data_IF_904668334314
#
_entry.id   IF_904668334314
#
_cell.length_a   1.000
_cell.length_b   1.000
_cell.length_c   1.000
_cell.angle_alpha   90.00
_cell.angle_beta   90.00
_cell.angle_gamma   90.00
#
_symmetry.space_group_name_H-M   'P 1'
#
loop_
_entity.id
_entity.type
_entity.pdbx_description
1 polymer ?
#
# COMPACT_ATOMS: atom_id res chain seq x y z
N UNK A 1 -4.19 -7.25 -12.87
CA UNK A 1 -3.66 -8.22 -14.01
C UNK A 1 -4.41 -9.39 -14.40
N UNK A 2 -4.91 -9.75 -15.81
CA UNK A 2 -5.61 -10.82 -16.13
C UNK A 2 -4.89 -12.03 -16.33
N UNK A 3 -3.88 -11.60 -16.96
CA UNK A 3 -2.98 -13.11 -17.67
C UNK A 3 -1.52 -12.45 -17.72
N UNK A 4 -0.63 -13.22 -18.06
CA UNK A 4 0.49 -13.60 -18.45
C UNK A 4 1.51 -13.48 -17.91
N UNK A 5 2.96 -14.05 -18.19
CA UNK A 5 4.28 -14.30 -17.50
C UNK A 5 4.50 -12.60 -16.80
N UNK A 6 4.23 -11.54 -17.28
CA UNK A 6 4.90 -10.38 -17.11
C UNK A 6 4.03 -10.07 -15.66
N UNK A 7 4.60 -9.47 -15.12
CA UNK A 7 4.33 -8.48 -13.45
C UNK A 7 3.96 -6.87 -14.02
N UNK A 8 3.09 -6.79 -12.95
CA UNK A 8 2.80 -5.21 -13.37
C UNK A 8 3.80 -4.24 -13.15
N UNK A 9 3.69 -3.18 -14.30
CA UNK A 9 4.85 -2.28 -13.72
C UNK A 9 4.79 -1.75 -12.53
N UNK A 10 4.03 -1.11 -12.38
CA UNK A 10 4.20 -0.53 -10.66
C UNK A 10 4.80 -1.15 -9.43
N UNK A 11 4.22 -3.21 -10.10
CA UNK A 11 5.27 -3.85 -8.70
C UNK A 11 6.30 -3.84 -8.81
N UNK A 12 6.87 -4.26 -9.93
CA UNK A 12 8.36 -4.04 -10.30
C UNK A 12 8.70 -3.18 -9.98
N UNK A 13 8.23 -1.85 -10.44
CA UNK A 13 8.74 -0.73 -10.35
C UNK A 13 8.96 -0.10 -8.72
N UNK A 14 8.01 -0.80 -8.01
CA UNK A 14 8.18 -0.55 -6.59
C UNK A 14 8.98 -0.90 -5.56
N UNK A 15 9.24 -2.78 -6.35
CA UNK A 15 10.12 -3.09 -6.04
C UNK A 15 11.36 -3.06 -5.91
N UNK A 16 11.79 -2.25 -6.95
CA UNK A 16 13.08 -1.56 -7.81
C UNK A 16 13.13 -0.31 -6.98
N UNK A 17 12.24 0.26 -6.30
CA UNK A 17 12.48 1.22 -5.62
C UNK A 17 12.94 1.16 -4.58
N UNK A 18 11.90 0.20 -3.31
CA UNK A 18 12.24 -0.27 -2.01
C UNK A 18 13.46 -1.27 -2.06
N UNK A 19 14.45 -1.36 -3.27
CA UNK A 19 15.43 -2.31 -3.15
C UNK A 19 15.29 -3.53 -2.71
N UNK A 20 16.61 -3.98 -2.56
CA UNK A 20 16.36 -5.70 -2.52
C UNK A 20 16.45 -6.47 -0.91
N UNK A 21 16.63 -5.09 -0.41
CA UNK A 21 15.96 -5.72 1.30
C UNK A 21 14.65 -5.93 1.73
N UNK A 22 13.82 -5.10 0.93
CA UNK A 22 12.26 -4.38 1.35
C UNK A 22 11.42 -4.94 -0.11
N UNK A 23 12.33 -4.77 -0.88
CA UNK A 23 10.91 -5.47 -2.20
C UNK A 23 10.19 -6.47 -2.26
N UNK A 24 10.92 -7.77 -1.58
CA UNK A 24 9.98 -9.12 -0.79
C UNK A 24 8.46 -8.26 -0.36
N UNK A 25 8.45 -7.35 0.41
CA UNK A 25 7.31 -6.32 0.95
C UNK A 25 5.93 -6.00 -0.11
N UNK A 26 6.70 -5.56 -1.13
CA UNK A 26 5.32 -5.67 -2.39
C UNK A 26 5.52 -6.86 -2.83
N UNK A 27 4.07 -7.43 -2.18
CA UNK A 27 3.97 -9.12 -3.28
C UNK A 27 3.48 -8.69 -4.73
N UNK A 28 3.37 -10.20 -5.20
CA UNK A 28 2.69 -9.98 -7.01
C UNK A 28 1.64 -10.33 -6.40
N UNK A 29 0.66 -9.27 -7.24
CA UNK A 29 -0.54 -9.46 -7.37
C UNK A 29 -1.42 -10.44 -8.18
N UNK A 30 -2.16 -11.92 -7.30
CA UNK A 30 -2.64 -12.62 -8.32
C UNK A 30 -3.57 -12.15 -9.81
N UNK A 31 -3.60 -13.01 -10.58
CA UNK A 31 -4.91 -13.04 -11.37
C UNK A 31 -6.15 -12.39 -11.25
N UNK A 32 -6.66 -11.60 -11.39
CA UNK A 32 -8.19 -11.48 -11.25
C UNK A 32 -9.18 -13.12 -10.84
N UNK A 33 -8.85 -13.52 -12.30
CA UNK A 33 -9.85 -14.98 -12.17
C UNK A 33 -9.22 -15.40 -10.97
N UNK A 34 -8.10 -15.66 -10.72
CA UNK A 34 -7.48 -16.18 -9.31
C UNK A 34 -8.55 -15.68 -7.83
N UNK A 35 -8.43 -13.77 -7.91
CA UNK A 35 -8.50 -13.64 -6.72
C UNK A 35 -10.40 -14.14 -6.46
N UNK A 36 -11.27 -14.18 -8.17
CA UNK A 36 -12.06 -14.90 -8.15
C UNK A 36 -12.86 -16.48 -7.63
N UNK A 37 -11.72 -17.19 -7.35
CA UNK A 37 -11.78 -18.70 -7.21
C UNK A 37 -12.17 -18.58 -5.83
N UNK A 38 -13.56 -19.70 -6.02
CA UNK A 38 -14.41 -20.65 -5.07
C UNK A 38 -13.21 -21.57 -4.16
N UNK A 39 -12.66 -22.39 -4.70
CA UNK A 39 -11.76 -23.17 -4.39
C UNK A 39 -10.79 -23.02 -3.64
N UNK A 40 -9.91 -23.72 -2.76
CA UNK A 40 -8.87 -23.73 -1.68
C UNK A 40 -7.42 -23.31 -2.38
N UNK A 41 -6.45 -22.92 -1.90
CA UNK A 41 -5.41 -22.58 -1.96
C UNK A 41 -4.95 -23.29 -3.07
N UNK A 42 -4.55 -24.47 -3.24
CA UNK A 42 -4.65 -25.57 -4.48
C UNK A 42 -4.71 -25.06 -5.46
N UNK A 43 -6.18 -25.06 -5.83
CA UNK A 43 -7.12 -24.46 -7.08
C UNK A 43 -6.32 -23.08 -7.26
N UNK A 44 -6.85 -22.23 -6.28
CA UNK A 44 -6.36 -21.10 -6.95
C UNK A 44 -4.72 -20.63 -7.59
N UNK A 45 -4.12 -21.62 -6.35
CA UNK A 45 -2.45 -21.24 -7.19
C UNK A 45 -2.54 -22.10 -8.01
N UNK A 46 -3.04 -22.90 -8.60
CA UNK A 46 -3.12 -23.73 -9.90
C UNK A 46 -3.33 -23.21 -11.35
N UNK A 47 -4.72 -22.48 -10.99
CA UNK A 47 -5.36 -21.75 -11.71
C UNK A 47 -4.23 -20.51 -12.11
N UNK A 48 -3.67 -19.60 -10.55
CA UNK A 48 -2.98 -18.61 -11.00
C UNK A 48 -1.71 -18.98 -11.77
N UNK A 49 -1.14 -20.46 -12.40
CA UNK A 49 -0.07 -20.82 -12.80
C UNK A 49 -0.51 -21.09 -13.99
N UNK A 50 -1.64 -21.36 -14.71
CA UNK A 50 -1.89 -21.32 -15.67
C UNK A 50 -2.37 -20.43 -16.56
N UNK A 51 -2.94 -18.84 -15.67
CA UNK A 51 -3.06 -17.90 -16.31
C UNK A 51 -1.69 -17.06 -16.41
N UNK A 52 -0.63 -17.06 -15.30
CA UNK A 52 0.51 -16.55 -15.04
C UNK A 52 1.88 -17.05 -15.52
N UNK A 53 1.89 -18.92 -15.16
CA UNK A 53 3.06 -18.82 -15.00
C UNK A 53 4.19 -19.39 -13.69
N UNK A 54 2.84 -18.66 -12.65
CA UNK A 54 3.69 -18.49 -11.45
C UNK A 54 2.29 -18.73 -10.49
N UNK A 55 2.99 -19.58 -9.30
CA UNK A 55 2.33 -19.85 -8.00
C UNK A 55 1.52 -18.68 -7.04
N UNK A 56 0.90 -18.67 -6.99
CA UNK A 56 0.75 -17.81 -5.34
C UNK A 56 1.13 -18.03 -4.34
N UNK A 57 1.70 -16.95 -3.44
CA UNK A 57 1.66 -17.19 -2.05
C UNK A 57 0.78 -17.53 -1.10
N UNK A 58 1.10 -18.36 0.13
CA UNK A 58 -0.14 -18.34 1.09
C UNK A 58 -0.46 -16.93 1.54
N UNK A 59 0.18 -16.00 1.80
CA UNK A 59 0.24 -14.56 2.18
C UNK A 59 -0.56 -13.64 1.11
N UNK A 60 -0.32 -13.81 -0.04
CA UNK A 60 -1.83 -13.02 -1.37
C UNK A 60 -2.29 -13.88 -0.99
N UNK A 61 -2.63 -15.39 -1.05
CA UNK A 61 -4.02 -16.00 -1.27
C UNK A 61 -4.76 -15.11 -0.33
N UNK A 62 -4.13 -15.02 2.02
CA UNK A 62 -4.85 -14.83 2.51
C UNK A 62 -5.57 -13.27 2.41
N UNK A 63 -5.09 -12.34 1.63
CA UNK A 63 -5.74 -11.05 1.22
C UNK A 63 -6.25 -11.34 -0.47
N UNK A 64 -6.43 -12.25 -0.69
CA UNK A 64 -7.53 -12.59 -1.93
C UNK A 64 -8.85 -12.02 -1.71
N UNK A 65 -9.36 -12.55 -0.95
CA UNK A 65 -10.55 -12.15 0.10
C UNK A 65 -11.05 -10.29 -0.20
N UNK A 66 -10.07 -9.63 0.30
CA UNK A 66 -10.20 -8.33 0.55
C UNK A 66 -10.03 -7.69 -0.59
N UNK A 67 -8.84 -8.28 -1.79
CA UNK A 67 -8.62 -7.68 -2.98
C UNK A 67 -10.08 -7.75 -3.65
N UNK A 68 -10.71 -9.13 -3.54
CA UNK A 68 -11.92 -8.95 -4.41
C UNK A 68 -13.10 -8.03 -3.65
N UNK A 69 -12.94 -7.93 -2.20
CA UNK A 69 -14.07 -7.06 -1.77
C UNK A 69 -13.91 -5.32 -2.22
N UNK A 70 -13.06 -4.97 -2.96
CA UNK A 70 -11.84 -3.62 -2.79
C UNK A 70 -12.29 -3.36 -4.79
N UNK A 71 -12.17 -4.95 -5.41
CA UNK A 71 -12.34 -4.65 -6.89
C UNK A 71 -13.78 -4.80 -7.32
N UNK A 72 -14.76 -5.65 -6.18
CA UNK A 72 -16.09 -5.33 -6.72
C UNK A 72 -16.74 -4.19 -6.24
N UNK A 73 -16.20 -3.50 -4.95
CA UNK A 73 -17.07 -2.53 -4.52
C UNK A 73 -16.07 -0.97 -5.67
N UNK A 74 -14.65 -1.12 -6.32
CA UNK A 74 -14.90 -0.53 -7.75
C UNK A 74 -15.98 -0.30 -8.98
N UNK A 75 -15.56 -1.86 -9.11
CA UNK A 75 -16.45 -2.12 -10.33
C UNK A 75 -18.27 -1.48 -9.97
N UNK A 76 -18.92 -1.53 -8.72
CA UNK A 76 -20.08 -1.19 -8.39
C UNK A 76 -20.29 0.27 -8.63
N UNK A 77 -19.17 0.80 -8.87
CA UNK A 77 -19.31 2.27 -8.42
C UNK A 77 -18.70 2.98 -9.90
N UNK A 78 -18.20 1.99 -11.00
CA UNK A 78 -17.94 2.38 -12.61
C UNK A 78 -18.21 3.57 -13.20
N UNK A 79 -19.62 3.83 -12.82
CA UNK A 79 -20.32 5.09 -13.51
C UNK A 79 -20.21 6.57 -12.55
N UNK A 80 -19.65 6.27 -11.73
CA UNK A 80 -19.34 7.58 -10.87
C UNK A 80 -17.57 7.42 -10.75
N UNK A 81 -17.93 8.66 -11.55
CA UNK A 81 -16.38 9.04 -12.07
C UNK A 81 -15.71 10.19 -10.68
N UNK A 82 -15.85 10.83 -10.29
CA UNK A 82 -15.96 11.44 -8.91
C UNK A 82 -15.00 10.72 -7.83
N UNK A 83 -15.74 9.52 -7.40
CA UNK A 83 -15.80 8.50 -6.39
C UNK A 83 -14.75 7.56 -7.15
N UNK A 84 -14.00 7.24 -8.08
CA UNK A 84 -13.39 6.82 -8.99
C UNK A 84 -11.97 7.38 -8.43
N UNK A 85 -12.04 8.55 -8.95
CA UNK A 85 -11.25 9.78 -9.24
C UNK A 85 -10.20 10.07 -7.81
N UNK A 86 -10.90 9.23 -6.95
CA UNK A 86 -10.22 9.61 -5.40
C UNK A 86 -9.72 8.09 -4.45
N UNK A 87 -10.18 7.06 -5.05
CA UNK A 87 -9.73 5.86 -4.65
C UNK A 87 -8.27 5.60 -5.76
N UNK A 88 -7.07 5.52 -4.86
CA UNK A 88 -5.90 4.98 -5.26
C UNK A 88 -5.23 4.05 -4.29
N UNK A 89 -4.41 3.04 -5.33
CA UNK A 89 -3.32 2.16 -4.35
C UNK A 89 -2.27 2.59 -3.88
N UNK A 90 -1.68 2.65 -2.85
CA UNK A 90 -0.26 3.05 -1.99
C UNK A 90 0.34 1.84 -1.09
N UNK A 91 1.49 1.75 -0.61
CA UNK A 91 2.47 1.26 -0.24
C UNK A 91 3.03 2.17 1.05
N UNK A 92 2.68 1.65 2.43
CA UNK A 92 3.55 2.36 3.68
C UNK A 92 4.59 2.37 3.75
N UNK A 93 5.91 1.54 2.77
CA UNK A 93 7.75 1.72 3.30
C UNK A 93 7.36 2.58 2.45
N UNK A 94 6.99 2.59 0.64
CA UNK A 94 7.24 3.78 0.04
C UNK A 94 7.00 5.05 0.74
N UNK A 95 5.36 5.48 1.01
CA UNK A 95 5.67 6.33 2.15
C UNK A 95 6.15 6.60 3.04
N UNK A 96 6.62 5.79 3.93
CA UNK A 96 7.26 6.25 5.27
C UNK A 96 8.79 6.62 4.61
N UNK A 97 9.59 5.78 3.48
CA UNK A 97 11.00 6.21 2.85
C UNK A 97 10.77 7.78 2.34
N UNK A 98 9.80 8.19 1.30
CA UNK A 98 9.71 9.07 0.89
C UNK A 98 9.33 10.25 1.73
N UNK A 99 8.70 10.48 2.62
CA UNK A 99 8.48 10.95 3.32
C UNK A 99 9.41 11.90 4.75
N UNK A 100 10.81 10.55 4.76
CA UNK A 100 11.60 10.72 5.39
C UNK A 100 12.45 10.86 4.67
N UNK A 101 12.68 11.08 3.06
CA UNK A 101 14.07 11.30 2.43
C UNK A 101 14.89 10.26 2.82
N UNK A 102 14.61 9.54 3.56
CA UNK A 102 15.63 8.30 2.98
C UNK A 102 15.17 6.94 3.34
N UNK A 103 16.07 5.75 3.24
CA UNK A 103 15.15 4.49 3.37
C UNK A 103 15.43 4.01 4.91
N UNK A 104 14.08 3.29 4.53
CA UNK A 104 13.71 2.67 6.08
C UNK A 104 15.25 1.88 6.59
N UNK A 105 15.94 1.64 7.92
CA UNK A 105 16.88 0.88 8.23
C UNK A 105 16.42 -0.65 9.21
N UNK A 106 15.06 -0.47 9.89
CA UNK A 106 14.97 -1.44 10.48
C UNK A 106 13.79 -2.64 10.47
N UNK A 107 13.68 -3.33 10.41
CA UNK A 107 12.45 -4.57 10.11
C UNK A 107 10.78 -3.43 11.31
N UNK A 108 10.14 -3.58 10.21
CA UNK A 108 8.78 -3.29 11.23
C UNK A 108 8.39 -4.27 12.67
N UNK A 109 9.00 -5.21 12.72
CA UNK A 109 8.70 -6.66 13.47
C UNK A 109 9.82 -6.32 14.86
N UNK A 110 10.64 -5.44 14.60
CA UNK A 110 11.50 -4.82 15.40
C UNK A 110 11.00 -3.64 15.90
N UNK A 111 12.06 -3.72 17.65
CA UNK A 111 11.40 -2.30 18.26
C UNK A 111 12.34 -1.09 18.03
N UNK A 112 13.46 -1.37 17.50
CA UNK A 112 13.89 -0.46 16.42
C UNK A 112 13.61 0.38 14.97
N UNK A 113 13.00 -0.77 14.42
CA UNK A 113 11.56 -0.51 12.92
C UNK A 113 10.37 0.23 13.82
N UNK A 114 9.79 -0.05 14.76
CA UNK A 114 8.57 0.51 15.68
C UNK A 114 9.06 1.97 15.70
N UNK A 115 10.31 2.27 16.44
CA UNK A 115 10.27 3.82 16.54
C UNK A 115 11.08 4.54 15.61
N UNK A 116 11.65 3.87 14.79
CA UNK A 116 12.12 4.48 13.38
C UNK A 116 10.97 5.04 12.79
N UNK A 117 9.46 4.27 12.68
CA UNK A 117 8.09 4.49 12.16
C UNK A 117 7.81 5.92 12.50
N UNK A 118 7.52 5.80 14.31
CA UNK A 118 6.53 6.53 14.92
C UNK A 118 7.88 7.79 14.58
N UNK A 119 9.20 7.85 14.94
CA UNK A 119 10.10 9.63 14.56
C UNK A 119 9.14 9.99 13.14
N UNK A 120 9.22 9.02 12.41
CA UNK A 120 8.68 9.97 11.00
C UNK A 120 7.56 10.29 10.95
N UNK A 121 6.54 9.53 11.45
CA UNK A 121 4.95 9.82 12.18
C UNK A 121 4.86 11.53 12.76
N UNK A 122 5.90 11.81 13.86
CA UNK A 122 5.97 12.71 14.41
C UNK A 122 6.68 13.60 13.93
N UNK A 123 7.13 13.57 12.49
CA UNK A 123 6.96 14.98 11.86
C UNK A 123 5.80 14.93 10.85
N UNK A 124 4.62 14.42 11.13
CA UNK A 124 4.02 15.30 10.50
C UNK A 124 2.10 15.26 11.89
N UNK A 125 2.50 14.57 12.70
CA UNK A 125 1.74 14.41 14.10
C UNK A 125 2.28 14.56 15.46
N UNK A 126 2.31 15.49 16.16
CA UNK A 126 3.35 15.32 17.72
C UNK A 126 2.71 14.82 18.07
N UNK A 127 1.14 14.30 18.14
CA UNK A 127 -0.17 13.78 19.51
C UNK A 127 -0.36 12.36 18.94
N UNK A 128 1.09 11.95 18.13
CA UNK A 128 0.97 10.19 17.37
C UNK A 128 1.22 9.36 18.58
N UNK A 129 1.63 9.92 19.87
CA UNK A 129 1.87 8.80 20.92
C UNK A 129 0.53 8.85 22.34
N UNK A 130 0.23 10.00 22.15
CA UNK A 130 -1.53 9.63 22.49
C UNK A 130 -2.39 8.92 21.65
N UNK A 131 -2.34 9.02 20.46
CA UNK A 131 -3.38 8.88 19.51
C UNK A 131 -3.16 6.76 19.57
N UNK A 132 -1.59 6.45 19.71
CA UNK A 132 -1.15 5.22 19.76
C UNK A 132 -1.29 4.66 20.90
N UNK A 133 -1.55 5.08 21.60
CA UNK A 133 -1.58 4.45 23.54
C UNK A 133 -3.13 4.28 23.45
N UNK A 134 -3.65 5.30 23.00
CA UNK A 134 -5.24 5.17 22.64
C UNK A 134 -5.87 3.94 22.13
N UNK A 135 -5.63 3.78 21.16
CA UNK A 135 -5.66 2.68 19.90
C UNK A 135 -5.05 1.48 21.23
N UNK A 136 -4.06 1.81 21.48
CA UNK A 136 -3.97 0.46 22.46
C UNK A 136 -4.69 0.08 23.49
N UNK A 137 -5.06 0.81 24.11
CA UNK A 137 -6.14 0.82 25.48
C UNK A 137 -7.19 0.43 24.67
N UNK A 138 -7.74 0.88 23.47
CA UNK A 138 -9.03 0.03 23.07
C UNK A 138 -9.60 -1.14 22.89
N UNK A 139 -8.24 -1.35 22.20
CA UNK A 139 -8.47 -2.29 20.93
C UNK A 139 -7.07 -3.35 21.60
N UNK A 140 -7.05 -4.83 22.05
CA UNK A 140 -6.21 -6.01 22.24
C UNK A 140 -5.54 -5.77 21.12
N UNK A 141 -4.07 -6.74 21.22
CA UNK A 141 -3.03 -6.61 20.27
C UNK A 141 -3.42 -7.72 19.30
N UNK A 142 -4.20 -8.57 19.49
CA UNK A 142 -4.75 -9.53 18.59
C UNK A 142 -6.10 -8.81 17.26
N UNK A 143 -6.46 -8.08 17.96
CA UNK A 143 -7.27 -6.63 16.79
C UNK A 143 -6.74 -5.97 15.72
N UNK A 144 -5.49 -4.73 16.78
CA UNK A 144 -4.51 -4.27 16.19
C UNK A 144 -3.53 -4.62 16.29
N UNK A 145 -2.69 -4.94 15.00
CA UNK A 145 -0.98 -5.42 14.98
C UNK A 145 -0.19 -4.07 15.18
N UNK A 146 0.51 -3.59 15.67
CA UNK A 146 1.65 -2.55 16.03
C UNK A 146 1.42 -1.99 14.70
N UNK A 147 2.07 -2.70 13.99
CA UNK A 147 3.01 -2.54 12.40
C UNK A 147 2.04 -2.06 11.74
N UNK A 148 0.76 -2.87 11.57
CA UNK A 148 -0.61 -2.14 10.96
C UNK A 148 -0.88 -0.64 11.13
N UNK A 149 -0.82 -0.46 12.77
CA UNK A 149 -1.46 0.97 12.62
C UNK A 149 -0.20 1.92 12.49
N UNK A 150 0.39 1.90 12.43
CA UNK A 150 1.12 2.67 11.81
C UNK A 150 1.70 2.81 10.46
N UNK A 151 1.22 1.34 9.60
CA UNK A 151 1.23 1.41 8.24
C UNK A 151 -0.02 1.75 7.84
N UNK A 152 -0.83 2.12 8.48
CA UNK A 152 -2.95 3.08 8.35
C UNK A 152 -2.36 4.55 8.71
N UNK A 153 -1.19 4.60 9.70
CA UNK A 153 -1.43 6.54 10.00
C UNK A 153 -0.09 6.92 8.96
N UNK A 154 0.67 6.46 8.76
CA UNK A 154 1.64 6.94 7.32
C UNK A 154 0.56 6.67 5.80
N UNK A 155 -0.13 5.75 5.69
CA UNK A 155 -1.50 6.20 4.44
C UNK A 155 -2.26 7.79 4.87
N UNK A 156 -2.93 7.51 5.82
CA UNK A 156 -3.88 8.83 6.15
C UNK A 156 -2.68 9.85 6.03
N UNK A 157 -1.59 10.05 6.51
CA UNK A 157 -0.58 11.21 6.26
C UNK A 157 -0.36 11.40 4.97
N UNK A 158 0.02 10.60 4.19
CA UNK A 158 -0.18 10.53 2.80
C UNK A 158 -0.82 11.11 1.64
N UNK A 159 -2.52 10.27 2.29
CA UNK A 159 -3.52 11.15 1.52
C UNK A 159 -3.78 12.33 1.83
N UNK A 160 -3.56 12.95 3.52
CA UNK A 160 -3.83 14.07 3.61
C UNK A 160 -2.94 15.36 2.97
N UNK A 161 -1.51 15.07 3.12
CA UNK A 161 -0.15 15.69 2.20
C UNK A 161 -0.66 15.57 0.95
N UNK A 162 -1.26 14.61 0.44
CA UNK A 162 -1.56 14.99 -1.18
C UNK A 162 -2.68 16.17 -1.82
N UNK A 163 -3.85 15.37 -0.63
CA UNK A 163 -4.86 16.82 -0.55
C UNK A 163 -4.60 17.95 -0.36
N UNK A 164 -3.99 18.86 0.78
CA UNK A 164 -3.48 19.81 1.26
C UNK A 164 -2.63 20.27 -0.11
N UNK A 165 -1.87 19.67 -0.89
CA UNK A 165 -0.69 20.28 -1.50
C UNK A 165 -0.74 20.02 -2.76
N UNK A 166 -1.55 19.68 -3.13
CA UNK A 166 -1.68 18.72 -4.93
C UNK A 166 -0.83 17.80 -5.46
N UNK A 167 0.43 17.88 -4.85
CA UNK A 167 1.74 17.41 -5.10
C UNK A 167 1.31 15.96 -5.02
N UNK A 168 1.21 15.04 -6.35
CA UNK A 168 1.25 13.36 -6.06
C UNK A 168 2.51 13.08 -6.52
N UNK A 169 2.95 12.01 -6.34
CA UNK A 169 4.28 11.30 -6.87
C UNK A 169 3.41 9.74 -7.00
N UNK A 170 3.74 9.28 -8.56
CA UNK A 170 3.45 7.95 -8.66
C UNK A 170 4.72 6.87 -8.85
N UNK A 171 4.11 5.84 -8.69
CA UNK A 171 5.19 4.57 -9.75
C UNK A 171 4.01 3.55 -10.33
N UNK A 172 4.29 3.19 -11.68
CA UNK A 172 5.15 4.04 -12.61
C UNK A 172 4.94 5.48 -12.77
N UNK A 173 5.57 6.26 -13.31
CA UNK A 173 5.29 7.66 -13.44
C UNK A 173 4.32 7.62 -14.17
N UNK A 174 4.65 6.32 -15.43
CA UNK A 174 3.11 6.66 -16.72
C UNK A 174 2.54 5.25 -16.34
N UNK A 175 1.66 5.11 -16.01
CA UNK A 175 1.00 3.53 -15.22
C UNK A 175 0.38 3.50 -16.52
N UNK A 176 0.01 2.11 -16.32
CA UNK A 176 -0.77 0.75 -17.27
C UNK A 176 -1.62 1.39 -16.69
N UNK A 177 -2.89 1.23 -17.59
CA UNK A 177 -4.24 0.91 -17.69
C UNK A 177 -4.64 -0.72 -17.96
N UNK A 178 -5.20 -0.56 -16.79
CA UNK A 178 -5.97 -2.34 -16.75
C UNK A 178 -7.42 -2.46 -17.82
N UNK A 179 -7.70 -3.65 -18.09
CA UNK A 179 -9.20 -3.95 -19.05
C UNK A 179 -9.75 -3.39 -18.12
N UNK A 180 -10.68 -2.94 -17.28
CA UNK A 180 -11.35 -2.43 -16.61
C UNK A 180 -11.47 -0.27 -16.41
N UNK A 181 -10.75 0.34 -17.13
CA UNK A 181 -9.80 1.60 -17.45
C UNK A 181 -9.21 1.71 -15.83
N UNK A 182 -8.64 0.94 -14.96
CA UNK A 182 -8.11 1.17 -13.71
C UNK A 182 -6.51 1.68 -14.14
N UNK A 183 -6.14 2.56 -13.75
CA UNK A 183 -4.79 2.97 -13.22
C UNK A 183 -3.83 2.07 -12.93
N UNK A 184 -2.96 1.01 -13.16
CA UNK A 184 -2.24 0.24 -12.07
C UNK A 184 -0.64 1.31 -11.65
N UNK A 185 -1.67 1.68 -10.63
CA UNK A 185 -0.15 2.88 -9.81
C UNK A 185 -0.02 2.85 -8.11
N UNK A 186 0.88 3.08 -7.64
CA UNK A 186 1.06 3.28 -6.43
C UNK A 186 1.51 4.76 -5.90
N UNK A 187 0.59 5.66 -5.38
CA UNK A 187 0.93 6.53 -5.27
C UNK A 187 1.36 6.86 -3.90
N UNK A 188 2.05 7.83 -3.81
CA UNK A 188 2.34 8.78 -2.67
C UNK A 188 2.80 10.13 -2.58
N UNK A 189 3.71 10.64 -1.21
CA UNK A 189 3.74 12.15 -1.56
C UNK A 189 6.00 12.26 -1.81
N UNK A 190 6.28 13.07 -2.02
CA UNK A 190 7.79 13.63 -1.21
C UNK A 190 7.61 15.16 -0.81
N UNK A 191 6.66 15.64 -0.20
CA UNK A 191 7.20 16.75 0.20
C UNK A 191 6.94 16.09 1.76
N UNK A 192 8.23 16.70 2.77
CA UNK A 192 8.42 16.75 3.29
C UNK A 192 7.76 18.38 4.71
N UNK A 193 6.17 17.97 5.08
CA UNK A 193 5.49 19.16 5.74
C UNK A 193 6.12 20.56 6.59
N UNK A 194 7.46 19.35 7.40
CA UNK A 194 8.23 20.96 7.92
C UNK A 194 8.84 21.73 6.72
N UNK A 195 9.23 21.39 5.53
CA UNK A 195 9.58 22.46 4.48
C UNK A 195 8.46 23.51 4.24
N UNK A 196 6.88 23.28 4.89
CA UNK A 196 5.38 24.21 4.55
C UNK A 196 5.23 24.87 5.84
N UNK A 197 5.58 24.42 6.70
CA UNK A 197 5.37 25.02 7.95
C UNK A 197 5.98 25.86 8.97
N UNK A 198 7.04 25.76 8.43
CA UNK A 198 8.30 26.84 8.64
C UNK A 198 7.85 27.90 7.86
N UNK A 199 6.77 27.90 7.01
CA UNK A 199 6.46 29.07 5.91
C UNK A 199 5.11 29.82 6.72
N UNK A 200 4.09 29.34 7.56
CA UNK A 200 3.24 29.73 7.89
C UNK A 200 2.80 29.90 9.41
N UNK A 201 3.56 29.76 10.24
CA UNK A 201 4.17 30.64 11.64
C UNK A 201 5.21 31.29 11.48
#
# INVERSE_FOLDING_TARGET
KESGPEERKCDKEARKYLGPKRGSSVFRVPARKTVYCNGDYRQASYINYKLTGKKISKQTWHISKKIREVDTFIDSMKYDSDLISVIHESHPEICFESLAGKKLTYSKKTKEGFNERMEIIRLFNNDIDNFVSAVYKKFNKTQVKPDDLLDAAILAITAKTIHLTGKISRIPEEPEIDNKGLRMEILFSRINLNALYQKVF
#
